data_IF_131846862839
#
_entry.id   IF_131846862839
#
_cell.length_a   1.000
_cell.length_b   1.000
_cell.length_c   1.000
_cell.angle_alpha   90.00
_cell.angle_beta   90.00
_cell.angle_gamma   90.00
#
_symmetry.space_group_name_H-M   'P 1'
#
loop_
_entity.id
_entity.type
_entity.pdbx_description
1 polymer ?
#
# COMPACT_ATOMS: atom_id res chain seq x y z
N UNK A 1 22.41 12.39 -35.10
CA UNK A 1 21.63 11.48 -34.41
C UNK A 1 19.85 11.81 -33.87
N UNK A 2 19.71 13.17 -33.09
CA UNK A 2 18.59 13.49 -32.53
C UNK A 2 17.52 13.48 -34.13
N UNK A 3 17.75 14.32 -35.19
CA UNK A 3 17.10 14.21 -36.11
C UNK A 3 16.44 12.54 -36.51
N UNK A 4 17.52 11.30 -36.65
CA UNK A 4 17.42 10.20 -36.88
C UNK A 4 16.65 9.43 -36.04
N UNK A 5 16.48 9.56 -34.74
CA UNK A 5 15.41 9.08 -33.53
C UNK A 5 13.95 9.65 -33.80
N UNK A 6 13.89 10.84 -34.53
CA UNK A 6 12.62 11.56 -34.52
C UNK A 6 11.98 10.76 -35.72
N UNK A 7 12.72 10.19 -36.54
CA UNK A 7 12.37 9.45 -37.99
C UNK A 7 11.87 8.02 -37.76
N UNK A 8 12.24 8.01 -36.64
CA UNK A 8 11.84 6.32 -35.78
C UNK A 8 10.12 6.43 -35.36
N UNK A 9 9.63 7.46 -34.89
CA UNK A 9 8.34 7.70 -33.93
C UNK A 9 7.41 7.34 -34.91
N UNK A 10 8.03 7.81 -36.45
CA UNK A 10 6.08 7.07 -37.16
C UNK A 10 6.14 5.89 -37.18
N UNK A 11 7.45 4.59 -36.81
CA UNK A 11 7.32 3.52 -37.07
C UNK A 11 7.01 2.29 -35.73
N UNK A 12 6.89 3.37 -34.76
CA UNK A 12 6.26 3.30 -32.94
C UNK A 12 4.39 2.82 -33.85
N UNK A 13 4.00 2.96 -34.62
CA UNK A 13 2.41 2.92 -35.40
C UNK A 13 2.79 1.71 -36.48
N UNK A 14 3.51 1.39 -36.93
CA UNK A 14 3.62 0.27 -38.09
C UNK A 14 2.88 -1.24 -37.53
N UNK A 15 2.23 -1.17 -38.72
CA UNK A 15 1.48 -3.02 -38.58
C UNK A 15 2.65 -4.07 -38.13
N UNK A 16 3.58 -4.02 -38.70
CA UNK A 16 4.27 -5.29 -38.32
C UNK A 16 5.14 -5.05 -36.74
N UNK A 17 4.49 -5.68 -35.60
CA UNK A 17 5.36 -5.90 -34.50
C UNK A 17 6.93 -5.71 -34.80
N UNK A 18 7.40 -6.31 -35.28
CA UNK A 18 8.91 -6.06 -35.17
C UNK A 18 9.52 -5.23 -35.89
N UNK A 19 8.49 -4.44 -36.54
CA UNK A 19 8.76 -3.23 -36.96
C UNK A 19 8.93 -2.11 -35.81
N UNK A 20 7.76 -2.30 -35.15
CA UNK A 20 7.63 -1.55 -33.91
C UNK A 20 8.61 -1.73 -32.52
N UNK A 21 8.90 -2.68 -32.69
CA UNK A 21 9.97 -3.52 -31.59
C UNK A 21 11.03 -2.69 -31.94
N UNK A 22 11.81 -2.94 -33.13
CA UNK A 22 13.17 -2.46 -33.51
C UNK A 22 12.90 -0.98 -33.41
N UNK A 23 12.15 0.07 -33.98
CA UNK A 23 11.75 1.60 -33.42
C UNK A 23 12.15 1.81 -31.49
N UNK A 24 11.67 0.84 -31.20
CA UNK A 24 11.01 1.46 -29.47
C UNK A 24 12.16 1.06 -29.06
N UNK A 25 12.87 -0.45 -29.34
CA UNK A 25 14.24 -0.63 -28.86
C UNK A 25 14.94 0.30 -29.04
N UNK A 26 15.61 0.93 -30.43
CA UNK A 26 16.50 2.42 -30.30
C UNK A 26 16.12 3.50 -29.73
N UNK A 27 15.27 3.42 -29.49
CA UNK A 27 14.25 4.88 -29.00
C UNK A 27 14.79 4.44 -27.18
N UNK A 28 14.80 3.24 -26.83
CA UNK A 28 14.61 2.74 -25.34
C UNK A 28 15.91 3.55 -24.77
N UNK A 29 16.84 2.98 -25.48
CA UNK A 29 17.75 3.62 -25.08
C UNK A 29 18.34 5.49 -24.49
N UNK A 30 17.40 6.20 -25.15
CA UNK A 30 17.50 7.28 -25.03
C UNK A 30 16.10 8.19 -23.99
N UNK A 31 15.68 6.98 -23.17
CA UNK A 31 14.73 7.23 -22.10
C UNK A 31 15.05 7.41 -20.35
N UNK A 32 16.32 6.92 -20.61
CA UNK A 32 16.56 6.51 -19.05
C UNK A 32 17.16 7.91 -18.72
N UNK A 33 17.25 8.59 -17.35
CA UNK A 33 18.07 9.94 -17.22
C UNK A 33 19.65 9.96 -17.64
N UNK A 34 19.26 11.24 -17.63
CA UNK A 34 20.89 11.86 -18.51
C UNK A 34 21.38 11.02 -19.87
N UNK A 35 19.85 10.70 -20.31
CA UNK A 35 20.65 10.05 -21.97
C UNK A 35 20.77 11.16 -22.72
N UNK A 36 21.59 11.43 -23.74
CA UNK A 36 21.81 12.41 -24.53
C UNK A 36 20.72 13.22 -25.33
N UNK A 37 19.66 12.13 -25.61
CA UNK A 37 18.57 13.09 -26.52
C UNK A 37 17.38 12.60 -25.64
N UNK A 38 17.34 12.32 -24.58
CA UNK A 38 16.49 12.02 -23.76
C UNK A 38 15.09 13.61 -23.86
N UNK A 39 15.65 14.66 -24.08
CA UNK A 39 14.24 15.76 -24.71
C UNK A 39 13.70 15.03 -25.96
N UNK A 40 13.91 14.26 -27.01
CA UNK A 40 12.70 14.09 -27.95
C UNK A 40 11.37 13.65 -27.08
N UNK A 41 11.47 13.08 -26.08
CA UNK A 41 10.39 12.55 -25.75
C UNK A 41 9.33 13.64 -24.80
N UNK A 42 10.06 15.01 -24.59
CA UNK A 42 9.47 16.50 -24.07
C UNK A 42 9.24 17.24 -25.24
N UNK A 43 10.00 17.30 -26.09
CA UNK A 43 9.76 17.69 -26.69
C UNK A 43 8.18 18.59 -28.02
N UNK A 44 7.39 19.80 -27.91
CA UNK A 44 6.06 19.37 -28.17
C UNK A 44 4.96 19.63 -27.26
N UNK A 45 5.36 18.80 -26.02
CA UNK A 45 4.21 18.99 -25.28
C UNK A 45 4.29 20.56 -25.03
N UNK A 46 3.12 20.94 -25.29
CA UNK A 46 2.49 22.42 -24.82
C UNK A 46 1.39 22.14 -24.12
N UNK A 47 0.93 23.77 -23.96
CA UNK A 47 -0.41 23.73 -22.63
C UNK A 47 0.64 25.39 -21.88
N UNK A 48 1.25 26.44 -22.75
CA UNK A 48 0.73 27.32 -21.56
C UNK A 48 -0.25 28.04 -21.39
N UNK A 49 -0.49 28.12 -20.07
CA UNK A 49 -1.85 29.30 -20.22
C UNK A 49 -3.27 28.67 -19.29
N UNK A 50 -4.25 28.79 -20.03
CA UNK A 50 -5.54 28.78 -20.35
C UNK A 50 -5.50 27.36 -21.47
N UNK A 51 -4.82 27.22 -22.09
CA UNK A 51 -4.70 25.92 -23.21
C UNK A 51 -4.87 24.45 -22.39
N UNK A 52 -5.23 23.25 -22.79
CA UNK A 52 -5.08 22.18 -22.45
C UNK A 52 -4.11 21.10 -22.76
N UNK A 53 -3.52 20.67 -21.74
CA UNK A 53 -2.04 20.33 -21.95
C UNK A 53 -2.18 19.59 -23.03
N UNK A 54 -1.32 19.19 -24.58
CA UNK A 54 -0.79 18.65 -25.40
C UNK A 54 -0.40 17.79 -24.97
N UNK A 55 -0.04 16.50 -24.88
CA UNK A 55 0.51 14.99 -25.27
C UNK A 55 1.34 14.99 -26.45
N UNK A 56 2.58 14.57 -26.38
CA UNK A 56 3.32 14.10 -27.99
C UNK A 56 2.98 12.64 -28.28
N UNK A 57 2.97 12.83 -29.28
CA UNK A 57 2.96 11.32 -30.12
C UNK A 57 3.57 10.62 -29.85
N UNK A 58 4.85 10.64 -29.58
CA UNK A 58 5.23 9.46 -29.09
C UNK A 58 5.06 9.22 -27.45
N UNK A 59 4.65 9.85 -26.79
CA UNK A 59 3.75 9.34 -25.36
C UNK A 59 2.54 8.99 -25.41
N UNK A 60 1.92 9.15 -26.66
CA UNK A 60 0.78 8.79 -26.57
C UNK A 60 0.83 7.31 -27.57
N UNK A 61 1.80 7.23 -28.25
CA UNK A 61 2.23 5.68 -29.08
C UNK A 61 3.10 5.31 -27.96
N UNK A 62 3.74 5.29 -26.72
CA UNK A 62 3.97 4.33 -25.73
C UNK A 62 3.05 4.07 -24.88
N UNK A 63 1.97 4.45 -24.60
CA UNK A 63 1.10 4.27 -23.70
C UNK A 63 0.24 3.12 -24.96
N UNK A 64 -0.25 3.21 -26.14
CA UNK A 64 -1.03 2.33 -26.77
C UNK A 64 -0.32 1.34 -27.07
N UNK A 65 1.27 1.44 -27.01
CA UNK A 65 2.27 -0.07 -27.63
C UNK A 65 2.35 -1.05 -26.31
N UNK A 66 2.01 -0.42 -24.40
CA UNK A 66 1.73 -1.26 -23.69
C UNK A 66 0.88 -2.12 -23.50
N UNK A 67 -0.14 -2.47 -24.81
CA UNK A 67 -1.40 -2.89 -25.33
C UNK A 67 -0.64 -4.27 -26.17
N UNK A 68 0.70 -4.02 -26.77
CA UNK A 68 1.01 -4.64 -27.83
C UNK A 68 1.30 -6.36 -27.48
N UNK A 69 2.30 -7.13 -28.41
CA UNK A 69 2.88 -8.44 -27.99
C UNK A 69 4.19 -8.08 -26.89
N UNK A 70 4.43 -9.16 -26.30
CA UNK A 70 5.28 -9.08 -25.66
C UNK A 70 6.23 -8.43 -25.77
N UNK A 71 6.97 -8.25 -26.10
CA UNK A 71 8.82 -8.11 -26.37
C UNK A 71 8.12 -6.10 -26.87
N UNK A 72 7.47 -5.80 -27.47
CA UNK A 72 7.07 -4.25 -27.66
C UNK A 72 5.88 -3.53 -26.30
N UNK A 73 5.48 -4.60 -25.66
CA UNK A 73 4.83 -3.92 -23.96
C UNK A 73 5.63 -4.15 -23.59
N UNK A 74 6.58 -4.92 -23.04
CA UNK A 74 7.50 -4.48 -22.23
C UNK A 74 8.84 -3.67 -22.56
N UNK A 75 9.52 -3.13 -23.46
CA UNK A 75 9.86 -2.00 -23.77
C UNK A 75 9.29 -0.52 -23.38
N UNK A 76 8.11 -0.74 -24.39
CA UNK A 76 7.06 0.56 -24.29
C UNK A 76 6.62 0.79 -22.53
N UNK A 77 6.92 -0.01 -21.49
CA UNK A 77 6.67 -0.37 -20.06
C UNK A 77 8.23 0.25 -19.41
N UNK A 78 9.30 -0.22 -19.58
CA UNK A 78 10.42 0.47 -19.63
C UNK A 78 10.53 2.03 -19.83
N UNK A 79 10.38 1.89 -21.24
CA UNK A 79 10.43 3.70 -21.49
C UNK A 79 9.76 4.53 -20.74
N UNK A 80 8.06 4.18 -20.46
CA UNK A 80 7.46 5.03 -19.64
C UNK A 80 7.83 5.18 -17.99
N UNK A 81 8.80 3.82 -17.11
CA UNK A 81 8.94 4.06 -16.08
C UNK A 81 10.08 4.84 -16.35
N UNK A 82 11.00 5.25 -17.23
CA UNK A 82 12.03 5.66 -16.93
C UNK A 82 11.94 7.32 -16.82
N UNK A 83 10.76 7.56 -17.94
CA UNK A 83 10.23 8.95 -18.57
C UNK A 83 9.11 9.28 -16.97
N UNK A 84 8.61 8.52 -16.35
CA UNK A 84 7.65 8.98 -15.38
C UNK A 84 8.27 9.89 -14.02
N UNK A 85 9.74 9.69 -14.04
CA UNK A 85 10.79 10.52 -13.03
C UNK A 85 10.32 11.87 -13.24
N UNK A 86 10.03 12.39 -14.70
CA UNK A 86 9.88 13.66 -15.18
C UNK A 86 8.60 14.31 -14.72
N UNK A 87 8.31 15.08 -13.57
CA UNK A 87 7.03 15.76 -13.35
C UNK A 87 5.94 16.12 -14.36
N UNK A 88 6.56 16.46 -15.65
CA UNK A 88 6.14 16.99 -16.86
C UNK A 88 5.01 16.06 -17.74
N UNK A 89 5.52 14.65 -17.35
CA UNK A 89 4.48 13.51 -18.02
C UNK A 89 3.31 13.30 -17.31
N UNK A 90 3.33 13.40 -16.08
CA UNK A 90 1.93 12.99 -14.59
C UNK A 90 1.13 13.33 -15.45
N UNK A 91 0.33 14.60 -16.07
CA UNK A 91 -0.57 14.53 -16.27
C UNK A 91 -1.21 14.38 -17.65
N UNK A 92 -0.14 13.50 -18.10
CA UNK A 92 -0.77 13.01 -19.68
C UNK A 92 -0.34 10.81 -19.52
N UNK A 93 0.13 10.64 -18.34
CA UNK A 93 0.54 9.05 -17.79
C UNK A 93 -0.91 9.17 -16.84
N UNK A 94 -1.95 10.36 -16.51
CA UNK A 94 -2.89 9.98 -15.33
C UNK A 94 -4.32 10.23 -15.82
N UNK A 95 -3.93 10.12 -17.41
CA UNK A 95 -5.20 10.48 -17.56
C UNK A 95 -6.24 9.32 -17.62
N UNK A 96 -7.44 9.54 -17.08
CA UNK A 96 -8.52 8.77 -16.84
C UNK A 96 -8.74 7.07 -17.69
N UNK A 97 -8.28 7.47 -19.02
CA UNK A 97 -8.63 6.41 -19.83
C UNK A 97 -6.88 5.39 -19.68
N UNK A 98 -5.70 5.79 -19.54
CA UNK A 98 -4.34 5.09 -19.68
C UNK A 98 -4.61 4.71 -17.86
N UNK A 99 -4.98 5.44 -16.97
CA UNK A 99 -4.73 4.64 -15.47
C UNK A 99 -5.66 3.65 -15.51
N UNK A 100 -7.47 3.61 -16.28
CA UNK A 100 -8.11 3.01 -15.64
C UNK A 100 -7.54 1.72 -16.24
N UNK A 101 -6.75 1.82 -17.42
CA UNK A 101 -5.76 0.20 -18.51
C UNK A 101 -4.52 0.11 -17.71
N UNK A 102 -4.13 0.80 -16.83
CA UNK A 102 -2.74 0.61 -16.32
C UNK A 102 -3.02 -0.33 -14.84
N UNK A 103 -4.05 0.30 -14.36
CA UNK A 103 -4.67 -0.43 -12.97
C UNK A 103 -5.70 -1.90 -13.35
N UNK A 104 -6.31 -2.24 -14.64
CA UNK A 104 -7.05 -3.31 -14.71
C UNK A 104 -5.77 -4.02 -15.21
N UNK A 105 -4.61 -3.84 -15.84
CA UNK A 105 -3.41 -4.82 -16.27
C UNK A 105 -2.72 -5.25 -15.24
N UNK A 106 -2.35 -4.50 -14.38
CA UNK A 106 -1.65 -4.60 -12.68
C UNK A 106 -2.73 -6.30 -12.39
N UNK A 107 -4.07 -5.66 -12.39
CA UNK A 107 -4.93 -6.48 -11.54
C UNK A 107 -5.11 -7.60 -12.07
N UNK A 108 -5.14 -7.63 -13.55
CA UNK A 108 -5.05 -8.83 -14.23
C UNK A 108 -4.07 -9.88 -14.00
N UNK A 109 -4.47 -10.97 -13.22
CA UNK A 109 -3.42 -12.27 -12.89
C UNK A 109 -2.62 -12.95 -13.32
N UNK A 110 -2.84 -12.85 -15.02
CA UNK A 110 -1.70 -13.39 -16.32
C UNK A 110 -1.17 -12.36 -16.46
N UNK A 111 -1.04 -11.09 -16.72
CA UNK A 111 -0.29 -9.96 -17.00
C UNK A 111 1.25 -10.21 -16.34
N UNK A 112 1.59 -10.74 -17.33
CA UNK A 112 3.31 -10.53 -17.65
C UNK A 112 4.47 -9.94 -17.43
N UNK A 113 3.90 -8.58 -17.46
CA UNK A 113 4.32 -6.71 -17.34
C UNK A 113 3.71 -6.69 -16.06
N UNK A 114 3.10 -7.47 -15.34
CA UNK A 114 2.79 -6.39 -14.42
C UNK A 114 3.23 -5.50 -13.41
N UNK A 115 4.46 -6.43 -13.03
CA UNK A 115 5.29 -5.45 -11.94
C UNK A 115 6.32 -4.22 -12.54
N UNK A 116 6.41 -4.03 -14.03
CA UNK A 116 6.61 -2.84 -14.56
C UNK A 116 5.41 -1.80 -14.73
N UNK A 117 4.50 -2.48 -15.20
CA UNK A 117 3.23 -1.32 -14.78
C UNK A 117 2.89 -1.05 -13.50
N UNK A 118 3.32 -1.98 -12.38
CA UNK A 118 3.49 -1.41 -11.01
C UNK A 118 4.39 -0.39 -10.52
N UNK A 119 5.29 -1.01 -11.10
CA UNK A 119 6.53 0.28 -10.78
C UNK A 119 6.15 1.85 -11.96
N UNK A 120 5.94 1.90 -12.82
CA UNK A 120 4.77 3.07 -13.47
C UNK A 120 3.94 3.77 -12.56
N UNK A 121 3.50 3.14 -11.75
CA UNK A 121 2.32 3.75 -10.97
C UNK A 121 3.01 4.09 -9.70
N UNK A 122 3.81 3.04 -9.18
CA UNK A 122 4.35 3.79 -8.06
C UNK A 122 5.01 5.37 -8.68
N UNK A 123 5.54 5.47 -9.52
CA UNK A 123 6.67 6.80 -10.50
C UNK A 123 5.25 7.46 -10.28
N UNK A 124 4.20 7.87 -10.67
CA UNK A 124 3.05 8.47 -10.82
C UNK A 124 2.76 8.77 -9.71
N UNK A 125 2.27 8.17 -8.24
CA UNK A 125 1.54 8.42 -7.60
C UNK A 125 2.64 8.91 -6.26
N UNK A 126 3.67 9.46 -7.19
CA UNK A 126 4.92 10.32 -6.21
C UNK A 126 4.23 11.77 -6.10
N UNK A 127 3.63 12.17 -7.07
CA UNK A 127 2.87 13.17 -6.91
C UNK A 127 1.25 13.12 -6.67
N UNK A 128 0.37 13.77 -5.76
CA UNK A 128 -1.13 13.93 -5.37
C UNK A 128 -1.85 13.74 -6.16
N UNK A 129 -2.15 14.43 -7.48
CA UNK A 129 -2.96 14.68 -8.40
C UNK A 129 -3.38 12.71 -8.92
N UNK A 130 -2.37 11.79 -8.90
CA UNK A 130 -2.58 10.27 -9.49
C UNK A 130 -2.94 9.64 -8.52
N UNK A 131 -2.46 10.19 -6.69
CA UNK A 131 -3.22 9.52 -5.63
C UNK A 131 -4.79 9.63 -5.63
N UNK A 132 -5.47 10.94 -5.65
CA UNK A 132 -6.49 11.18 -5.49
C UNK A 132 -7.36 10.88 -6.96
N UNK A 133 -6.53 10.63 -7.80
CA UNK A 133 -7.03 9.95 -9.11
C UNK A 133 -7.35 8.06 -8.57
N UNK A 134 -6.42 7.77 -8.38
CA UNK A 134 -6.57 6.05 -7.77
C UNK A 134 -7.38 6.21 -6.80
N UNK A 135 -8.12 6.84 -6.04
CA UNK A 135 -8.86 6.96 -4.65
C UNK A 135 -9.93 7.07 -5.40
N UNK A 136 -10.51 7.45 -6.05
CA UNK A 136 -11.98 7.82 -6.96
C UNK A 136 -11.74 6.17 -7.93
N UNK A 137 -11.01 6.20 -8.63
CA UNK A 137 -10.63 5.03 -9.79
C UNK A 137 -11.59 4.42 -9.59
N UNK A 138 -12.90 3.67 -10.59
CA UNK A 138 -13.52 2.28 -10.87
C UNK A 138 -12.93 1.48 -11.57
N UNK A 139 -12.80 0.41 -11.93
CA UNK A 139 -12.73 -0.52 -13.06
C UNK A 139 -13.16 -1.40 -13.27
N UNK A 140 -14.10 -1.55 -14.69
CA UNK A 140 -15.16 -2.44 -15.31
C UNK A 140 -14.71 -4.17 -14.70
N UNK A 141 -14.81 -4.97 -14.12
CA UNK A 141 -14.90 -6.31 -13.73
C UNK A 141 -15.72 -7.13 -14.04
N UNK A 142 -15.12 -8.38 -14.37
CA UNK A 142 -15.93 -9.40 -14.71
C UNK A 142 -15.72 -10.49 -13.74
N UNK A 143 -16.73 -11.06 -12.95
CA UNK A 143 -16.27 -12.22 -12.06
C UNK A 143 -16.19 -13.69 -12.51
N UNK A 144 -15.24 -13.96 -12.21
CA UNK A 144 -15.06 -15.10 -13.14
C UNK A 144 -14.66 -16.13 -11.77
N UNK A 145 -16.03 -17.13 -10.88
CA UNK A 145 -15.68 -17.49 -9.87
C UNK A 145 -14.92 -19.11 -10.55
N UNK A 146 -15.00 -19.61 -11.33
CA UNK A 146 -14.04 -20.78 -11.76
C UNK A 146 -12.11 -20.57 -12.19
N UNK A 147 -12.38 -19.58 -11.76
CA UNK A 147 -10.70 -18.49 -12.23
C UNK A 147 -9.77 -18.54 -10.93
N UNK A 148 -8.47 -19.15 -10.93
CA UNK A 148 -7.74 -18.93 -9.47
C UNK A 148 -8.22 -17.50 -9.38
N UNK A 149 -7.68 -15.92 -10.21
CA UNK A 149 -7.99 -14.79 -10.07
C UNK A 149 -9.38 -14.56 -9.87
N UNK A 150 -10.66 -15.24 -9.59
CA UNK A 150 -12.02 -14.23 -9.11
C UNK A 150 -11.80 -13.42 -9.87
N UNK A 151 -11.63 -12.92 -10.54
CA UNK A 151 -11.96 -11.82 -11.85
C UNK A 151 -11.16 -11.67 -13.37
N UNK A 152 -11.49 -10.69 -13.67
CA UNK A 152 -11.46 -10.58 -15.12
C UNK A 152 -11.50 -9.21 -15.38
N UNK A 153 -10.50 -7.65 -15.20
CA UNK A 153 -11.13 -6.74 -15.87
C UNK A 153 -10.64 -5.99 -17.25
N UNK A 154 -11.89 -6.08 -17.57
CA UNK A 154 -12.22 -6.42 -18.85
C UNK A 154 -11.26 -5.18 -19.78
N UNK A 155 -10.49 -3.80 -19.23
CA UNK A 155 -9.87 -3.24 -19.54
C UNK A 155 -8.30 -3.43 -19.56
N UNK A 156 -8.18 -4.90 -19.14
CA UNK A 156 -6.96 -5.09 -19.28
C UNK A 156 -6.40 -6.07 -20.60
N UNK A 157 -7.17 -6.05 -21.59
CA UNK A 157 -7.23 -6.34 -22.72
C UNK A 157 -5.65 -6.40 -23.67
N UNK A 158 -5.14 -6.86 -24.22
CA UNK A 158 -3.76 -6.90 -24.43
C UNK A 158 -3.16 -7.58 -24.92
N UNK A 159 -2.26 -7.70 -26.13
CA UNK A 159 -1.51 -8.63 -26.18
C UNK A 159 -0.57 -9.80 -25.60
N UNK A 160 -0.39 -9.64 -24.27
CA UNK A 160 0.21 -9.40 -23.60
C UNK A 160 -1.13 -10.44 -22.05
N UNK A 161 -2.05 -9.99 -22.68
CA UNK A 161 -3.39 -10.50 -21.31
C UNK A 161 -4.62 -10.68 -22.25
N UNK A 162 -4.79 -12.32 -22.71
CA UNK A 162 -5.49 -13.05 -23.59
C UNK A 162 -6.82 -12.51 -22.55
N UNK A 163 -7.96 -12.49 -23.76
CA UNK A 163 -9.19 -12.77 -23.14
C UNK A 163 -9.15 -14.27 -22.50
N UNK A 164 -10.31 -14.82 -21.53
CA UNK A 164 -10.40 -16.13 -21.11
C UNK A 164 -11.34 -16.61 -22.11
N UNK A 165 -11.01 -17.47 -22.00
CA UNK A 165 -11.71 -18.52 -23.07
C UNK A 165 -12.03 -19.75 -22.26
N UNK A 166 -13.74 -19.99 -22.44
CA UNK A 166 -14.38 -19.01 -22.91
C UNK A 166 -15.18 -17.70 -22.36
N UNK A 167 -15.10 -16.80 -22.90
CA UNK A 167 -15.29 -15.42 -21.90
C UNK A 167 -16.55 -15.33 -21.47
N UNK A 168 -16.23 -14.43 -20.32
CA UNK A 168 -16.95 -14.61 -18.76
C UNK A 168 -18.71 -14.37 -18.98
N UNK A 169 -19.22 -14.71 -18.70
CA UNK A 169 -20.78 -14.36 -18.84
C UNK A 169 -20.74 -13.22 -17.59
N UNK A 170 -22.30 -12.25 -18.57
CA UNK A 170 -22.46 -11.06 -17.79
C UNK A 170 -22.41 -9.97 -17.93
N UNK A 171 -22.03 -8.56 -17.93
CA UNK A 171 -22.20 -7.65 -17.41
C UNK A 171 -20.58 -6.96 -16.78
N UNK A 172 -19.90 -6.25 -17.19
CA UNK A 172 -18.86 -5.62 -16.37
C UNK A 172 -19.26 -4.32 -15.43
N UNK A 173 -18.91 -4.71 -13.90
CA UNK A 173 -19.46 -4.05 -12.95
C UNK A 173 -18.26 -3.02 -12.98
N UNK A 174 -18.44 -1.57 -12.76
CA UNK A 174 -17.06 -0.90 -11.85
C UNK A 174 -17.23 -1.28 -10.32
N UNK A 175 -15.99 -1.28 -10.64
CA UNK A 175 -15.19 -1.63 -8.89
C UNK A 175 -14.58 -0.56 -8.70
N UNK A 176 -14.42 -0.55 -6.98
CA UNK A 176 -13.29 0.72 -6.47
C UNK A 176 -12.15 -0.48 -6.67
N UNK A 177 -10.95 0.94 -7.39
CA UNK A 177 -9.67 -0.09 -7.75
C UNK A 177 -8.56 -0.33 -6.41
N UNK A 178 -8.75 0.43 -5.26
CA UNK A 178 -7.50 0.52 -4.44
C UNK A 178 -7.75 -0.52 -3.80
N UNK A 179 -9.44 -1.20 -3.25
CA UNK A 179 -9.51 -2.50 -2.32
C UNK A 179 -9.04 -3.92 -3.12
N UNK A 180 -9.22 -3.66 -4.60
CA UNK A 180 -8.57 -4.59 -5.69
C UNK A 180 -7.15 -4.75 -5.78
N UNK A 181 -6.50 -3.66 -5.47
CA UNK A 181 -5.19 -3.59 -5.85
C UNK A 181 -4.46 -4.24 -4.58
N UNK A 182 -4.85 -3.61 -3.32
CA UNK A 182 -4.36 -4.71 -2.29
C UNK A 182 -4.69 -6.04 -1.79
N UNK A 183 -5.94 -6.52 -2.82
CA UNK A 183 -5.82 -8.05 -2.93
C UNK A 183 -4.94 -8.61 -3.84
N UNK A 184 -4.91 -7.81 -5.09
CA UNK A 184 -3.45 -8.19 -5.88
C UNK A 184 -2.40 -8.36 -5.36
N UNK A 185 -1.79 -7.45 -4.46
CA UNK A 185 -0.86 -7.36 -3.52
C UNK A 185 -0.27 -8.29 -2.82
N UNK A 186 -1.32 -8.69 -1.97
CA UNK A 186 -1.34 -9.75 -1.13
C UNK A 186 -1.52 -11.33 -1.73
N UNK A 187 -1.88 -11.64 -2.46
CA UNK A 187 -1.92 -12.57 -3.73
C UNK A 187 -0.49 -12.62 -4.15
N UNK A 188 0.11 -11.30 -4.63
CA UNK A 188 1.47 -10.93 -5.20
C UNK A 188 2.91 -11.51 -4.10
N UNK A 189 2.53 -11.75 -2.76
CA UNK A 189 3.69 -12.17 -1.94
C UNK A 189 3.62 -13.57 -1.79
N UNK A 190 2.31 -14.08 -1.64
CA UNK A 190 2.13 -15.96 -1.99
C UNK A 190 3.13 -16.36 -2.39
N UNK A 191 4.80 -16.67 -2.19
CA UNK A 191 5.28 -17.90 -2.44
C UNK A 191 4.61 -19.36 -2.60
N UNK A 192 4.83 -19.66 -3.52
CA UNK A 192 4.10 -21.17 -4.01
C UNK A 192 5.51 -22.12 -2.75
N UNK A 193 5.03 -22.77 -2.13
CA UNK A 193 6.16 -23.72 -1.17
C UNK A 193 6.77 -24.35 -2.60
N UNK A 194 6.24 -25.32 -3.45
CA UNK A 194 7.16 -26.05 -4.71
C UNK A 194 8.09 -25.19 -4.94
N UNK A 195 8.16 -23.77 -5.19
CA UNK A 195 8.65 -22.80 -6.16
C UNK A 195 8.50 -22.58 -7.37
N UNK A 196 7.71 -23.21 -8.01
CA UNK A 196 7.00 -23.21 -9.12
C UNK A 196 6.27 -22.13 -9.44
N UNK A 197 6.28 -21.20 -10.22
CA UNK A 197 5.87 -20.09 -10.78
C UNK A 197 4.88 -20.52 -11.32
N UNK A 198 4.46 -21.66 -11.90
CA UNK A 198 3.26 -21.70 -13.07
C UNK A 198 2.26 -21.72 -11.88
N UNK A 199 2.34 -21.97 -10.65
CA UNK A 199 0.85 -22.65 -9.21
C UNK A 199 1.34 -21.53 -8.88
N UNK A 200 1.69 -20.43 -9.05
CA UNK A 200 1.00 -19.23 -8.08
C UNK A 200 -0.38 -18.63 -9.27
N UNK A 201 -0.75 -18.13 -8.20
CA UNK A 201 -2.74 -17.06 -8.23
C UNK A 201 -1.96 -16.21 -9.51
N UNK A 202 -1.35 -15.56 -9.49
CA UNK A 202 -0.73 -14.40 -10.79
C UNK A 202 0.91 -14.40 -10.59
N UNK A 203 1.03 -13.87 -12.05
CA UNK A 203 2.50 -13.48 -12.15
C UNK A 203 3.48 -12.84 -12.30
N UNK A 204 2.98 -11.65 -11.92
CA UNK A 204 3.65 -10.59 -10.87
C UNK A 204 3.46 -10.48 -9.69
N UNK A 205 4.98 -10.69 -9.33
CA UNK A 205 4.81 -10.12 -7.64
C UNK A 205 4.07 -9.00 -6.72
N UNK A 206 4.44 -7.62 -7.59
CA UNK A 206 3.67 -6.40 -7.70
C UNK A 206 4.25 -5.72 -6.06
N UNK A 207 6.16 -6.13 -5.78
CA UNK A 207 6.41 -5.18 -4.36
C UNK A 207 5.93 -3.69 -4.72
N UNK A 208 5.93 -3.08 -5.79
CA UNK A 208 5.94 -1.70 -6.15
C UNK A 208 4.63 -0.88 -5.86
N UNK A 209 3.29 -2.08 -5.67
CA UNK A 209 2.48 -1.46 -4.91
C UNK A 209 2.01 -1.24 -3.21
N UNK A 210 3.05 -1.51 -2.73
CA UNK A 210 3.93 -0.91 -1.53
C UNK A 210 4.16 0.58 -1.51
N UNK A 211 4.65 0.86 -2.67
CA UNK A 211 5.51 2.61 -2.38
C UNK A 211 3.86 3.28 -3.38
N UNK A 212 3.26 2.50 -3.71
CA UNK A 212 1.44 3.07 -4.25
C UNK A 212 1.01 3.61 -2.81
N UNK A 213 0.93 2.31 -2.00
CA UNK A 213 -0.08 2.35 -0.57
C UNK A 213 0.82 3.57 -0.05
N UNK A 214 2.35 3.44 0.34
CA UNK A 214 2.97 4.74 0.90
C UNK A 214 2.30 5.85 0.62
N UNK A 215 2.48 6.58 -1.03
CA UNK A 215 2.16 7.40 -1.52
C UNK A 215 1.17 8.18 -1.66
N UNK A 216 0.20 7.32 -1.21
CA UNK A 216 -1.48 7.47 -1.48
C UNK A 216 -1.61 7.63 0.05
N UNK A 217 -0.99 7.23 1.12
CA UNK A 217 -1.13 7.33 2.22
C UNK A 217 -0.88 9.04 3.22
N UNK A 218 0.28 9.27 2.46
CA UNK A 218 0.68 10.46 2.97
C UNK A 218 -0.41 11.80 2.95
N UNK A 219 -1.51 11.45 1.92
CA UNK A 219 -2.57 12.41 1.87
C UNK A 219 -3.77 12.16 3.52
N UNK A 220 -4.47 13.03 3.59
CA UNK A 220 -5.75 12.68 4.85
C UNK A 220 -6.60 11.92 4.10
N UNK A 221 -6.84 12.12 2.49
CA UNK A 221 -7.90 10.97 1.87
C UNK A 221 -7.61 9.71 2.04
N UNK A 222 -6.17 9.47 1.63
CA UNK A 222 -5.51 8.25 1.79
C UNK A 222 -5.19 7.71 3.34
N UNK A 223 -4.99 8.45 4.36
CA UNK A 223 -5.19 7.36 5.82
C UNK A 223 -6.37 6.97 5.74
N UNK A 224 -7.32 7.80 5.83
CA UNK A 224 -8.55 7.47 5.84
C UNK A 224 -9.22 6.24 5.67
N UNK A 225 -8.79 6.49 3.88
CA UNK A 225 -9.13 5.05 3.23
C UNK A 225 -8.59 4.05 3.97
N UNK A 226 -7.18 3.71 4.31
CA UNK A 226 -6.71 2.96 5.33
C UNK A 226 -7.31 1.95 6.50
N UNK A 227 -7.94 2.98 7.26
CA UNK A 227 -8.49 3.15 8.38
C UNK A 227 -9.86 3.34 8.16
N UNK A 228 -10.58 3.30 7.20
CA UNK A 228 -11.74 2.86 7.28
C UNK A 228 -12.41 1.45 6.99
N UNK A 229 -13.35 0.68 8.15
CA UNK A 229 -13.87 -0.64 7.51
C UNK A 229 -13.94 -0.49 5.89
N UNK A 230 -14.10 -1.82 5.41
CA UNK A 230 -14.58 -1.95 3.70
C UNK A 230 -15.15 -3.47 3.57
N UNK A 231 -15.81 -3.93 2.76
CA UNK A 231 -15.69 -5.40 2.79
C UNK A 231 -14.38 -5.84 2.27
N UNK A 232 -14.31 -7.49 3.75
CA UNK A 232 -12.96 -7.79 3.61
C UNK A 232 -12.66 -9.00 1.82
N UNK A 233 -13.99 -9.15 1.46
CA UNK A 233 -13.75 -9.17 -0.19
C UNK A 233 -14.30 -7.95 -0.95
N UNK A 234 -13.83 -7.57 -2.10
CA UNK A 234 -14.18 -5.91 -2.46
C UNK A 234 -14.95 -6.59 -3.56
N UNK A 235 -15.55 -8.39 -4.26
CA UNK A 235 -16.71 -8.41 -5.07
C UNK A 235 -17.43 -8.99 -4.53
N UNK A 236 -17.66 -8.94 -2.86
CA UNK A 236 -18.55 -9.44 -2.19
C UNK A 236 -19.06 -8.54 -1.29
N UNK A 237 -19.97 -7.69 -1.36
CA UNK A 237 -20.58 -6.44 0.03
C UNK A 237 -20.89 -6.80 0.75
N UNK A 238 -21.28 -8.44 0.82
CA UNK A 238 -22.03 -8.83 2.51
C UNK A 238 -20.39 -9.21 3.35
N UNK A 239 -19.66 -9.24 2.74
CA UNK A 239 -18.07 -10.06 3.48
C UNK A 239 -18.01 -8.86 4.96
N UNK A 240 -17.74 -9.67 5.87
CA UNK A 240 -17.10 -9.36 6.94
C UNK A 240 -16.33 -7.98 6.71
N UNK A 241 -16.19 -6.84 7.51
CA UNK A 241 -15.76 -5.63 7.17
C UNK A 241 -14.31 -5.70 8.04
N UNK A 242 -13.43 -5.18 7.19
CA UNK A 242 -11.52 -5.26 8.02
C UNK A 242 -11.17 -3.75 7.61
N UNK A 243 -10.14 -3.16 8.61
CA UNK A 243 -9.56 -2.40 8.04
C UNK A 243 -8.10 -2.80 6.75
N UNK A 244 -8.54 -1.65 5.69
CA UNK A 244 -7.23 -2.20 4.68
C UNK A 244 -5.90 -2.38 5.36
N UNK A 245 -5.97 -1.36 6.08
CA UNK A 245 -4.54 -1.57 6.88
C UNK A 245 -3.86 -2.40 7.30
N UNK A 246 -4.85 -3.67 7.77
CA UNK A 246 -4.33 -4.88 8.23
C UNK A 246 -4.44 -5.94 7.21
N UNK A 247 -4.82 -5.91 5.82
CA UNK A 247 -4.48 -6.41 4.93
C UNK A 247 -3.09 -6.87 4.57
N UNK A 248 -1.80 -5.82 4.81
CA UNK A 248 -0.90 -5.25 4.34
C UNK A 248 0.53 -5.72 5.17
N UNK A 249 -0.19 -5.44 7.22
CA UNK A 249 0.90 -4.96 7.94
C UNK A 249 1.84 -6.15 8.19
N UNK A 250 1.78 -8.10 7.98
CA UNK A 250 2.08 -8.55 8.10
C UNK A 250 3.67 -8.46 7.33
N UNK A 251 3.30 -7.82 5.89
CA UNK A 251 4.63 -7.91 4.87
C UNK A 251 5.51 -6.98 5.75
N UNK A 252 5.59 -6.22 7.03
CA UNK A 252 6.50 -5.80 7.54
C UNK A 252 8.53 -6.43 7.95
N UNK A 253 7.88 -7.78 7.69
CA UNK A 253 9.31 -8.61 7.73
C UNK A 253 9.10 -9.52 6.50
N UNK A 254 8.68 -8.85 4.83
CA UNK A 254 8.87 -9.56 3.96
C UNK A 254 10.39 -9.67 3.01
N UNK A 255 10.40 -10.61 2.67
CA UNK A 255 12.29 -10.65 2.26
C UNK A 255 12.49 -9.41 1.18
N UNK A 256 11.80 -8.76 0.46
CA UNK A 256 11.25 -8.10 -0.53
C UNK A 256 12.13 -6.30 0.51
N UNK A 257 12.39 -5.59 -0.26
CA UNK A 257 12.85 -4.18 0.63
C UNK A 257 11.78 -3.17 0.23
N UNK A 258 11.59 -3.42 -1.02
CA UNK A 258 10.38 -2.59 -1.28
C UNK A 258 8.91 -2.93 -0.46
N UNK A 259 8.56 -3.76 -0.88
CA UNK A 259 7.18 -4.61 -0.03
C UNK A 259 7.80 -3.97 1.74
N UNK A 260 8.32 -4.26 2.05
CA UNK A 260 8.19 -4.09 3.58
C UNK A 260 8.34 -2.53 4.04
N UNK A 261 9.53 -2.02 3.67
CA UNK A 261 9.29 -0.44 3.18
C UNK A 261 7.89 0.05 2.92
N UNK A 262 7.60 -0.08 1.51
CA UNK A 262 6.47 0.72 1.76
C UNK A 262 5.20 0.20 2.43
N UNK A 263 5.14 -1.03 3.05
CA UNK A 263 3.83 -1.13 4.03
C UNK A 263 4.55 -0.49 5.19
N UNK A 264 5.37 -0.48 5.78
CA UNK A 264 6.12 0.45 7.09
C UNK A 264 5.86 1.80 6.81
N UNK A 265 6.09 2.54 5.75
CA UNK A 265 5.54 3.82 5.64
C UNK A 265 3.99 3.94 5.38
N UNK A 266 3.44 3.23 5.29
CA UNK A 266 2.03 3.24 5.15
C UNK A 266 1.42 3.01 6.49
N UNK A 267 2.33 2.58 7.16
CA UNK A 267 1.55 2.35 8.72
C UNK A 267 2.00 3.50 9.40
N UNK A 268 3.15 4.13 9.58
CA UNK A 268 3.54 4.91 9.72
C UNK A 268 3.25 6.40 9.19
N UNK A 269 2.56 6.62 7.69
CA UNK A 269 1.50 7.20 7.30
C UNK A 269 -0.31 7.72 8.34
N UNK A 270 -0.77 6.19 8.25
CA UNK A 270 -1.77 5.78 9.05
C UNK A 270 -1.37 6.57 10.64
N UNK A 271 -0.72 6.42 11.35
CA UNK A 271 -0.49 6.50 12.96
C UNK A 271 -0.13 8.24 12.74
N UNK A 272 -0.35 9.13 11.99
CA UNK A 272 -0.57 9.93 11.81
C UNK A 272 -2.22 10.54 12.40
N UNK A 273 -2.91 9.88 12.13
CA UNK A 273 -4.32 9.60 12.87
C UNK A 273 -4.47 9.47 14.00
N UNK A 274 -4.69 10.32 14.81
CA UNK A 274 -4.74 9.83 16.42
C UNK A 274 -6.21 9.01 16.99
N UNK A 275 -7.11 9.27 15.95
CA UNK A 275 -8.45 8.82 15.94
C UNK A 275 -8.02 6.85 15.81
N UNK A 276 -7.20 7.03 14.76
CA UNK A 276 -7.20 5.80 14.48
C UNK A 276 -5.92 4.51 15.27
N UNK A 277 -5.46 5.44 16.22
CA UNK A 277 -4.44 4.27 17.16
C UNK A 277 -4.96 3.19 17.52
N UNK A 278 -6.56 3.41 18.13
CA UNK A 278 -7.16 2.47 18.83
C UNK A 278 -7.46 1.15 18.14
N UNK A 279 -7.42 1.94 16.76
CA UNK A 279 -7.81 0.87 15.13
C UNK A 279 -6.37 0.26 15.28
N UNK A 280 -5.27 0.69 15.34
CA UNK A 280 -4.13 0.49 14.81
C UNK A 280 -3.58 -0.90 16.12
N UNK A 281 -3.63 -0.84 17.41
CA UNK A 281 -3.21 -1.33 18.14
C UNK A 281 -4.45 -1.58 18.87
N UNK A 282 -5.55 -1.74 18.52
CA UNK A 282 -6.43 -2.89 19.23
C UNK A 282 -6.36 -4.04 18.78
N UNK A 283 -6.53 -5.18 19.06
CA UNK A 283 -6.71 -7.07 18.49
C UNK A 283 -7.33 -7.24 18.18
N UNK A 284 -7.15 -8.07 16.83
CA UNK A 284 -8.00 -8.69 15.70
C UNK A 284 -9.30 -9.21 16.20
N UNK A 285 -9.70 -9.74 17.35
CA UNK A 285 -11.11 -10.26 18.22
C UNK A 285 -11.69 -9.04 18.72
N UNK A 286 -10.58 -7.24 19.01
CA UNK A 286 -11.91 -6.67 19.49
C UNK A 286 -12.52 -5.81 18.24
N UNK A 287 -13.76 -5.83 18.77
CA UNK A 287 -14.47 -4.52 17.34
C UNK A 287 -14.00 -3.29 17.68
N UNK A 288 -13.68 -2.85 16.58
CA UNK A 288 -13.16 -1.12 17.40
C UNK A 288 -13.92 0.12 16.01
N UNK A 289 -14.48 0.78 16.37
CA UNK A 289 -15.29 2.12 15.32
C UNK A 289 -14.29 3.12 15.59
N UNK A 290 -14.17 3.87 14.59
CA UNK A 290 -12.87 4.93 14.26
C UNK A 290 -14.16 6.34 13.43
N UNK A 291 -14.22 7.55 14.37
CA UNK A 291 -14.40 8.69 13.65
C UNK A 291 -13.69 8.74 12.00
N UNK A 292 -13.97 9.30 11.27
CA UNK A 292 -15.45 9.41 10.62
C UNK A 292 -16.13 8.33 10.20
N UNK A 293 -15.72 7.27 10.35
CA UNK A 293 -16.83 5.84 10.65
C UNK A 293 -17.92 5.53 11.04
N UNK A 294 -18.56 5.03 11.04
CA UNK A 294 -19.54 4.55 11.98
C UNK A 294 -19.22 3.13 12.36
N UNK A 295 -19.05 2.49 10.86
CA UNK A 295 -18.74 1.07 10.66
C UNK A 295 -17.77 0.15 11.80
N UNK A 296 -18.17 -1.02 12.25
CA UNK A 296 -17.28 -1.38 13.52
C UNK A 296 -16.57 -1.78 12.59
N UNK A 297 -15.77 -2.69 12.76
CA UNK A 297 -14.59 -3.46 12.25
C UNK A 297 -13.41 -4.26 13.48
N UNK A 298 -12.70 -5.64 13.46
CA UNK A 298 -12.26 -5.61 14.19
C UNK A 298 -10.40 -5.35 14.34
N UNK A 299 -9.86 -4.82 15.11
CA UNK A 299 -8.87 -4.29 15.43
C UNK A 299 -7.76 -4.55 14.32
N UNK A 300 -6.54 -3.64 13.87
CA UNK A 300 -5.83 -4.31 12.71
C UNK A 300 -4.44 -4.89 13.44
N UNK A 301 -4.28 -4.86 14.80
CA UNK A 301 -3.17 -5.64 15.36
C UNK A 301 -1.90 -5.54 15.06
N UNK A 302 -1.62 -4.27 14.60
CA UNK A 302 -0.18 -3.77 14.15
C UNK A 302 0.69 -3.97 15.05
N UNK A 303 0.75 -4.11 16.45
CA UNK A 303 2.10 -4.01 17.28
C UNK A 303 2.88 -5.41 16.91
N UNK A 304 2.63 -6.53 16.94
CA UNK A 304 3.62 -7.00 16.95
C UNK A 304 4.38 -7.28 15.57
N UNK A 305 3.87 -6.52 14.55
CA UNK A 305 4.74 -5.93 13.15
C UNK A 305 5.73 -5.04 12.99
N UNK A 306 5.18 -4.30 14.12
CA UNK A 306 6.08 -3.02 14.38
C UNK A 306 7.07 -3.36 14.96
N UNK A 307 6.92 -4.02 16.29
CA UNK A 307 8.61 -4.46 17.24
C UNK A 307 9.51 -5.69 16.77
N UNK A 308 8.62 -6.80 15.61
CA UNK A 308 9.36 -7.74 15.04
C UNK A 308 10.64 -7.64 14.41
N UNK A 309 10.47 -6.36 13.55
CA UNK A 309 11.30 -5.36 13.07
C UNK A 309 12.70 -5.26 14.06
N UNK A 310 12.16 -4.85 15.14
CA UNK A 310 13.16 -3.90 15.73
C UNK A 310 13.35 -5.21 17.18
N UNK A 311 12.72 -6.27 17.18
CA UNK A 311 13.61 -7.17 17.92
C UNK A 311 14.69 -7.82 17.58
N UNK A 312 15.05 -8.48 18.49
CA UNK A 312 16.75 -9.10 18.30
C UNK A 312 16.56 -10.53 19.55
N UNK A 313 17.30 -10.95 19.37
CA UNK A 313 17.84 -12.53 19.93
C UNK A 313 17.71 -12.68 21.43
N UNK A 314 17.65 -11.49 22.32
CA UNK A 314 17.56 -10.63 23.30
C UNK A 314 16.98 -11.94 24.36
N UNK A 315 17.76 -12.67 25.23
CA UNK A 315 16.68 -13.14 26.57
C UNK A 315 15.77 -11.85 27.39
N UNK A 316 14.62 -12.30 27.18
CA UNK A 316 13.85 -11.42 28.26
C UNK A 316 13.67 -12.33 29.46
N UNK A 317 13.67 -11.95 30.76
CA UNK A 317 12.89 -12.58 31.76
C UNK A 317 11.27 -12.98 31.74
N UNK A 318 10.91 -13.65 32.37
CA UNK A 318 9.35 -14.12 32.07
C UNK A 318 8.13 -13.49 32.34
N UNK A 319 9.07 -12.31 33.57
CA UNK A 319 7.82 -10.84 33.89
C UNK A 319 7.81 -10.05 32.35
N UNK A 320 9.21 -9.91 31.81
CA UNK A 320 9.07 -9.21 30.42
C UNK A 320 8.31 -9.67 29.63
N UNK A 321 8.23 -11.30 29.00
CA UNK A 321 7.90 -12.25 28.29
C UNK A 321 6.24 -11.77 28.55
N UNK A 322 5.71 -12.25 29.99
CA UNK A 322 4.49 -12.28 30.00
C UNK A 322 3.63 -10.86 29.30
N UNK A 323 4.35 -9.77 29.32
CA UNK A 323 3.65 -8.56 28.62
C UNK A 323 3.81 -8.54 27.17
N UNK A 324 4.51 -9.48 26.50
CA UNK A 324 4.82 -9.44 24.97
C UNK A 324 3.76 -9.88 24.43
N UNK A 325 3.40 -9.02 23.50
CA UNK A 325 2.75 -10.04 22.30
C UNK A 325 2.67 -11.49 21.76
N UNK A 326 2.25 -12.42 21.87
CA UNK A 326 2.69 -14.20 21.70
C UNK A 326 3.36 -14.14 20.33
N UNK A 327 3.48 -13.31 19.26
CA UNK A 327 4.16 -13.49 18.00
C UNK A 327 6.27 -12.89 18.86
N UNK A 328 6.03 -11.78 19.91
CA UNK A 328 7.27 -11.29 19.99
C UNK A 328 7.82 -12.49 21.24
N UNK A 329 7.36 -13.40 21.81
CA UNK A 329 7.46 -14.55 23.19
C UNK A 329 8.65 -15.42 22.51
N UNK A 330 9.71 -15.59 23.34
CA UNK A 330 10.53 -17.02 23.14
C UNK A 330 11.28 -16.81 21.35
N UNK A 331 11.66 -15.66 20.85
CA UNK A 331 12.25 -15.57 19.91
C UNK A 331 13.30 -16.22 19.93
N UNK A 332 13.70 -17.00 18.71
CA UNK A 332 14.59 -17.93 18.50
C UNK A 332 16.14 -16.80 17.95
N UNK A 333 17.37 -17.59 19.24
CA UNK A 333 18.36 -17.37 18.15
C UNK A 333 18.90 -16.66 17.31
N UNK A 334 18.13 -17.12 15.92
CA UNK A 334 18.49 -16.63 14.77
C UNK A 334 17.57 -15.74 14.61
N UNK A 335 16.96 -14.92 15.18
CA UNK A 335 15.54 -13.92 14.88
C UNK A 335 17.02 -12.77 14.74
N UNK A 336 16.69 -11.74 13.86
CA UNK A 336 17.72 -10.77 13.21
C UNK A 336 16.74 -9.34 13.30
N UNK A 337 17.08 -7.95 13.86
CA UNK A 337 16.08 -6.68 13.75
C UNK A 337 16.37 -6.73 11.94
N UNK A 338 15.36 -5.74 11.45
CA UNK A 338 15.86 -5.08 10.38
C UNK A 338 17.25 -4.55 10.20
N UNK A 339 17.84 -4.59 8.54
CA UNK A 339 19.00 -4.36 8.36
C UNK A 339 19.20 -3.36 8.27
N UNK A 340 18.47 -2.82 7.40
CA UNK A 340 18.51 -1.10 6.99
C UNK A 340 17.34 -0.17 7.84
N UNK A 341 18.86 0.62 8.33
CA UNK A 341 18.36 1.71 9.14
C UNK A 341 17.33 2.68 9.12
N UNK A 342 16.50 3.15 7.98
CA UNK A 342 15.84 3.78 7.94
C UNK A 342 14.44 3.02 7.79
N UNK A 343 13.85 1.53 7.61
CA UNK A 343 13.00 0.81 8.17
C UNK A 343 12.94 0.88 9.67
N UNK A 344 14.50 0.25 10.28
CA UNK A 344 14.03 0.36 11.70
C UNK A 344 13.45 2.01 12.52
N UNK A 345 14.10 3.21 11.49
CA UNK A 345 13.52 4.01 12.51
C UNK A 345 12.44 4.83 11.84
N UNK A 346 11.66 4.16 11.01
CA UNK A 346 10.37 4.14 10.24
C UNK A 346 8.90 3.47 11.66
N UNK A 347 9.97 1.91 11.85
CA UNK A 347 9.11 1.45 13.25
C UNK A 347 8.94 2.29 14.41
N UNK A 348 10.34 3.10 14.61
CA UNK A 348 10.24 4.13 15.86
C UNK A 348 9.40 5.04 16.19
N UNK A 349 9.65 5.57 14.63
CA UNK A 349 8.44 6.69 14.37
C UNK A 349 7.26 6.36 14.48
N UNK A 350 6.72 5.13 13.74
CA UNK A 350 5.37 4.87 14.00
C UNK A 350 5.30 4.74 15.52
N UNK A 351 6.16 4.34 16.43
CA UNK A 351 5.66 4.06 17.58
C UNK A 351 5.61 5.60 18.69
N UNK A 352 6.83 6.59 18.49
CA UNK A 352 6.62 7.63 18.56
C UNK A 352 4.98 8.50 18.10
N UNK A 353 4.63 7.95 17.03
CA UNK A 353 3.22 8.89 16.37
C UNK A 353 2.42 8.25 17.34
N UNK A 354 2.18 6.81 17.46
CA UNK A 354 1.17 6.07 18.84
C UNK A 354 1.49 6.62 20.20
N UNK A 355 2.25 7.32 20.33
CA UNK A 355 2.17 7.86 21.81
C UNK A 355 1.60 9.02 22.01
N UNK A 356 1.17 9.72 20.88
CA UNK A 356 0.52 11.29 21.30
C UNK A 356 -0.98 10.73 21.63
N UNK A 357 -1.36 10.07 21.72
CA UNK A 357 -2.44 9.94 22.98
C UNK A 357 -2.01 9.10 24.17
N UNK A 358 -3.03 9.79 25.75
CA UNK A 358 -2.26 8.87 26.39
C UNK A 358 -2.86 7.17 26.74
N UNK A 359 -3.67 6.99 25.79
CA UNK A 359 -4.35 5.51 25.45
C UNK A 359 -3.31 4.89 24.78
N UNK A 360 -3.12 5.31 23.89
CA UNK A 360 -1.91 4.56 23.23
C UNK A 360 -0.55 4.56 23.77
N UNK A 361 -0.20 5.79 24.94
CA UNK A 361 1.42 5.14 25.75
C UNK A 361 1.00 4.29 26.55
N UNK A 362 0.10 4.45 27.14
CA UNK A 362 -0.45 3.43 28.44
C UNK A 362 -0.55 1.45 27.50
N UNK A 363 -1.07 1.59 26.17
CA UNK A 363 -1.51 0.31 25.84
C UNK A 363 0.13 0.37 25.52
N UNK A 364 1.51 0.90 25.00
CA UNK A 364 2.46 0.50 24.88
C UNK A 364 3.07 0.17 25.79
N UNK A 365 2.84 0.82 26.94
CA UNK A 365 3.29 0.49 28.10
C UNK A 365 3.36 -1.60 28.50
N UNK A 366 2.15 -1.53 28.64
CA UNK A 366 1.55 -2.76 28.86
C UNK A 366 1.27 -3.56 28.12
N UNK A 367 2.15 -3.28 26.73
CA UNK A 367 2.41 -4.57 25.92
C UNK A 367 3.98 -4.54 25.43
N UNK A 368 5.10 -4.55 26.50
CA UNK A 368 6.20 -4.82 26.81
C UNK A 368 6.92 -4.24 25.32
N UNK A 369 6.65 -2.74 25.02
CA UNK A 369 7.33 -1.92 24.57
C UNK A 369 8.77 -1.25 24.47
N UNK A 370 8.81 -1.11 25.84
CA UNK A 370 10.48 -0.57 26.03
C UNK A 370 11.08 -1.89 26.24
N UNK A 371 11.05 -2.73 26.64
CA UNK A 371 11.54 -3.43 27.00
C UNK A 371 12.26 -4.12 25.18
N UNK A 372 11.56 -4.60 24.17
CA UNK A 372 12.00 -4.40 23.20
C UNK A 372 12.94 -3.53 22.61
N UNK A 373 12.85 -2.14 22.62
CA UNK A 373 13.64 -0.85 22.29
C UNK A 373 14.11 -0.74 22.87
N UNK A 374 14.46 -0.84 24.41
CA UNK A 374 15.22 -1.18 24.90
C UNK A 374 16.73 -2.17 24.32
N UNK A 375 16.35 -3.36 23.93
CA UNK A 375 17.32 -4.08 23.37
C UNK A 375 18.11 -4.07 22.45
N UNK A 376 16.89 -3.17 21.35
CA UNK A 376 17.06 -2.28 20.32
C UNK A 376 18.15 -1.34 20.09
N UNK A 377 17.97 -0.61 21.24
CA UNK A 377 19.50 0.37 21.12
C UNK A 377 20.36 0.14 21.65
N UNK A 378 20.83 -1.15 22.54
CA UNK A 378 21.95 -1.60 23.31
C UNK A 378 22.70 -1.83 22.15
N UNK A 379 22.18 -2.38 20.96
CA UNK A 379 22.84 -2.63 19.60
C UNK A 379 22.76 -1.44 18.55
N UNK A 380 21.98 -0.63 18.54
CA UNK A 380 22.03 0.41 17.41
C UNK A 380 23.17 1.19 17.60
N UNK A 381 23.67 1.24 15.60
CA UNK A 381 24.75 1.59 16.00
C UNK A 381 25.01 3.23 14.95
N UNK A 382 23.72 3.70 14.61
CA UNK A 382 23.36 4.67 13.93
C UNK A 382 22.32 5.56 14.80
N UNK A 383 23.06 6.46 14.65
CA UNK A 383 22.94 7.84 15.88
C UNK A 383 21.58 8.10 15.56
N UNK A 384 20.77 8.36 14.34
CA UNK A 384 19.54 9.18 14.43
C UNK A 384 18.73 8.00 14.60
N UNK A 385 19.08 6.44 14.93
CA UNK A 385 17.77 5.84 14.89
C UNK A 385 17.66 5.96 16.37
N UNK A 386 19.10 5.86 17.18
CA UNK A 386 19.63 5.85 18.80
C UNK A 386 18.47 7.08 19.39
N UNK A 387 18.61 8.33 18.63
CA UNK A 387 17.83 9.30 19.14
C UNK A 387 16.60 9.12 18.77
N UNK A 388 15.91 8.66 18.47
CA UNK A 388 14.62 8.10 18.18
C UNK A 388 13.94 7.16 19.24
N UNK A 389 14.88 6.29 19.09
CA UNK A 389 14.11 4.90 20.51
C UNK A 389 14.75 5.98 21.79
N UNK A 390 15.71 6.66 22.19
CA UNK A 390 15.40 7.55 23.44
C UNK A 390 14.01 8.15 23.85
N UNK A 391 13.93 9.25 22.96
CA UNK A 391 12.56 10.11 22.62
C UNK A 391 11.43 9.06 22.79
N UNK A 392 11.29 7.57 22.45
CA UNK A 392 10.23 7.05 22.57
C UNK A 392 10.26 6.55 24.03
N UNK A 393 11.49 6.45 24.94
CA UNK A 393 11.50 6.06 25.73
C UNK A 393 11.47 6.82 26.79
N UNK A 394 11.58 8.26 26.44
CA UNK A 394 10.82 9.60 27.32
C UNK A 394 9.66 9.68 27.78
N UNK A 395 8.76 9.19 26.47
CA UNK A 395 7.22 8.59 26.26
C UNK A 395 6.93 7.79 26.90
N UNK A 396 7.62 6.91 27.18
CA UNK A 396 6.65 5.47 27.52
C UNK A 396 7.43 5.13 29.43
N UNK A 397 8.51 6.29 29.65
CA UNK A 397 8.88 5.97 30.86
C UNK A 397 8.81 7.56 31.36
N UNK A 398 8.48 8.44 31.20
CA UNK A 398 8.14 9.55 31.12
C UNK A 398 6.51 9.99 32.03
N UNK A 399 6.63 10.94 33.54
CA UNK A 399 5.66 10.83 34.28
C UNK A 399 4.52 11.83 33.21
N UNK A 400 3.19 11.30 33.71
CA UNK A 400 2.08 11.34 33.12
C UNK A 400 1.50 12.63 33.70
N UNK A 401 1.68 14.01 32.80
CA UNK A 401 0.71 15.16 33.19
C UNK A 401 -0.84 15.23 33.36
N UNK A 402 -1.36 16.26 34.10
CA UNK A 402 -2.31 16.34 34.32
C UNK A 402 -3.28 16.65 32.75
N UNK A 403 -3.39 15.71 31.96
CA UNK A 403 -4.03 16.26 30.82
C UNK A 403 -5.87 16.05 31.02
N UNK A 404 -6.26 16.96 29.99
CA UNK A 404 -7.61 17.38 30.07
C UNK A 404 -8.62 16.17 29.26
N UNK A 405 -9.26 15.28 29.59
CA UNK A 405 -9.82 13.75 29.42
C UNK A 405 -10.74 14.82 27.88
N UNK A 406 -9.58 13.72 27.07
CA UNK A 406 -10.13 13.58 25.68
C UNK A 406 -12.07 12.91 25.45
N UNK A 407 -12.38 14.00 25.24
CA UNK A 407 -14.07 13.22 24.86
C UNK A 407 -14.13 12.05 23.86
N UNK A 408 -13.25 11.72 23.00
CA UNK A 408 -12.85 10.48 22.40
C UNK A 408 -12.79 9.29 22.91
N UNK A 409 -12.59 9.36 24.14
CA UNK A 409 -12.40 7.85 25.04
C UNK A 409 -14.02 7.44 25.57
N UNK A 410 -14.85 8.30 25.57
CA UNK A 410 -16.37 7.67 26.35
C UNK A 410 -16.50 6.86 25.33
N UNK A 411 -16.24 6.48 24.28
CA UNK A 411 -16.95 5.32 23.20
C UNK A 411 -16.99 4.47 23.76
N UNK A 412 -17.15 3.54 25.42
CA UNK A 412 -17.62 2.33 25.52
C UNK A 412 -19.05 1.78 25.08
N UNK A 413 -19.29 1.34 23.83
CA UNK A 413 -20.43 0.77 23.56
C UNK A 413 -21.00 -0.29 24.67
N UNK A 414 -22.39 0.02 25.51
CA UNK A 414 -22.64 -0.33 27.16
C UNK A 414 -22.94 -1.75 26.60
N UNK A 415 -21.74 -2.98 27.38
CA UNK A 415 -22.85 -4.18 27.23
C UNK A 415 -23.19 -4.58 28.91
N UNK A 416 -24.39 -5.03 28.87
CA UNK A 416 -25.29 -5.86 29.88
C UNK A 416 -25.25 -4.77 31.31
N UNK A 417 -26.31 -4.17 31.68
CA UNK A 417 -26.85 -4.25 32.89
C UNK A 417 -27.76 -5.06 33.06
N UNK A 418 -27.35 -6.23 33.71
CA UNK A 418 -28.45 -7.42 34.36
C UNK A 418 -28.39 -7.02 35.31
N UNK A 419 -29.21 -6.62 36.37
CA UNK A 419 -29.03 -6.99 37.77
C UNK A 419 -30.46 -6.45 38.30
N UNK A 420 -30.98 -7.38 38.85
CA UNK A 420 -32.95 -6.94 39.42
C UNK A 420 -33.10 -6.23 41.12
N UNK A 421 -33.86 -5.84 40.85
CA UNK A 421 -34.38 -6.14 41.99
C UNK A 421 -33.98 -5.67 43.59
N UNK A 422 -33.85 -4.49 44.24
CA UNK A 422 -34.51 -4.23 45.69
C UNK A 422 -35.70 -3.19 45.75
N UNK A 423 -35.92 -3.48 46.42
CA UNK A 423 -37.59 -2.97 46.90
C UNK A 423 -36.97 -1.88 48.16
N UNK A 424 -37.42 -0.73 48.63
CA UNK A 424 -37.91 0.06 49.12
C UNK A 424 -37.20 1.65 49.22
N UNK A 425 -38.00 2.55 49.25
CA UNK A 425 -38.43 3.35 50.34
C UNK A 425 -39.53 4.11 49.94
N UNK A 426 -40.55 4.19 50.90
CA UNK A 426 -41.53 5.45 51.14
C UNK A 426 -41.05 6.61 51.42
N UNK A 427 -41.86 7.74 50.59
CA UNK A 427 -42.36 8.83 51.56
C UNK A 427 -43.11 9.81 50.96
N UNK A 428 -43.91 9.54 51.89
CA UNK A 428 -45.53 10.47 52.06
C UNK A 428 -45.40 11.80 52.56
N UNK A 429 -46.35 12.88 51.40
CA UNK A 429 -47.26 14.17 51.71
C UNK A 429 -46.36 15.17 51.74
N UNK A 430 -46.43 15.96 50.80
CA UNK A 430 -47.92 17.03 51.13
C UNK A 430 -48.62 17.71 50.10
#
# INVERSE_FOLDING_TARGET
MEAQLKELIPFLRDKNPQVRQIALSNLLGQTPEGSPHRNIFYHDLGGAGLQKPKETDIIRDLKLLCRDQLAVAHDAFRALVNLSDSPLLVPFLSEPAFLAFLVSYILNADSIVADLASMLLSNLTASSSPCAALLALKVPILKTPSSPSRLFPTLSRSGTCSVPVPYPPGEPQDTPALPLLIDAFVEGALIDPSGDRASRKRKGDLHFLASVFANISTSPAGRTFFVTPRPTDPLNPSSINEYPLAKIIAFTEHQDTIRRGGVASTLKNCAFSSQAHRAILSPDIEAVVIPPSTLSAPGIDALPYILLPLAGPEELDLEDQEKLPSALQFLPSTKKREADYVLRKTHVETLLLLCTTRWGRDYLRDHGVYEIVRGAHMEETVDVVSEHIERLVQLLKGDEGVEPVDESDLVRVGGQEDDGDDEDNRIDEV
#
